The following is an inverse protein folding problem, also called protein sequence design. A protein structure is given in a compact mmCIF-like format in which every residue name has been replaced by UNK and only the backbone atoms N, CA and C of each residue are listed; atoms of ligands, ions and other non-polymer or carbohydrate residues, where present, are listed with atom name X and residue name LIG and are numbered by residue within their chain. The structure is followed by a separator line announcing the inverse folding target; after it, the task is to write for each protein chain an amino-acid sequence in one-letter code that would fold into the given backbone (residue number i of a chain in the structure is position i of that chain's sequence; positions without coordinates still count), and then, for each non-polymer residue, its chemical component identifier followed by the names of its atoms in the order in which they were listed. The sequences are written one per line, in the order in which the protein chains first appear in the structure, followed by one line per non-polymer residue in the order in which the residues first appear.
data_IF_373680104747
#
_entry.id   IF_373680104747
#
_cell.length_a   1.000
_cell.length_b   1.000
_cell.length_c   1.000
_cell.angle_alpha   90.00
_cell.angle_beta   90.00
_cell.angle_gamma   90.00
#
_symmetry.space_group_name_H-M   'P 1'
#
loop_
_entity.id
_entity.type
_entity.pdbx_description
1 polymer ?
#
# COMPACT_ATOMS: atom_id res chain seq x y z
N UNK A 1 1.86 6.42 7.65
CA UNK A 1 2.18 7.37 8.67
C UNK A 1 0.68 6.57 9.59
N UNK A 2 -0.23 6.57 9.10
CA UNK A 2 -1.57 6.10 10.19
C UNK A 2 -0.81 4.22 10.68
N UNK A 3 -0.43 3.60 9.70
CA UNK A 3 0.00 2.45 10.53
C UNK A 3 0.76 2.54 11.99
N UNK A 4 1.99 3.38 11.87
CA UNK A 4 2.90 3.65 12.85
C UNK A 4 2.67 3.97 13.69
N UNK A 5 1.39 5.18 13.54
CA UNK A 5 0.41 6.12 14.91
C UNK A 5 -0.91 4.91 15.27
N UNK A 6 -1.24 3.83 14.49
CA UNK A 6 -1.88 2.91 15.65
C UNK A 6 -0.89 1.50 15.93
N UNK A 7 0.65 1.23 15.50
CA UNK A 7 1.19 0.45 15.95
C UNK A 7 1.93 0.93 17.47
N UNK A 8 2.18 2.27 18.05
CA UNK A 8 2.49 3.32 19.09
C UNK A 8 1.78 3.46 19.69
N UNK A 9 0.08 3.27 19.66
CA UNK A 9 -0.85 3.46 20.22
C UNK A 9 -1.07 1.72 20.36
N UNK A 10 -0.79 1.32 20.29
CA UNK A 10 -1.01 -0.38 20.65
C UNK A 10 -0.37 -1.06 21.48
N UNK A 11 1.50 -0.51 21.51
CA UNK A 11 2.40 -0.97 21.76
C UNK A 11 3.79 -0.65 22.19
N UNK A 12 3.01 0.98 22.41
CA UNK A 12 4.15 2.06 23.14
C UNK A 12 5.32 2.11 21.98
N UNK A 13 5.95 3.66 22.67
CA UNK A 13 6.65 3.61 21.22
C UNK A 13 8.08 3.63 20.99
N UNK A 14 9.12 2.86 22.40
CA UNK A 14 9.61 2.22 22.41
C UNK A 14 10.21 0.28 21.87
N UNK A 15 8.62 -0.12 21.56
CA UNK A 15 8.09 -0.96 20.91
C UNK A 15 8.21 -0.75 19.41
N UNK A 16 8.19 0.37 18.96
CA UNK A 16 7.74 0.63 17.15
C UNK A 16 9.68 1.64 16.70
N UNK A 17 9.76 0.92 15.38
CA UNK A 17 10.59 1.42 15.02
C UNK A 17 10.39 1.59 13.26
N UNK A 18 10.32 2.83 13.24
CA UNK A 18 10.31 3.17 11.48
C UNK A 18 11.29 3.10 10.96
N UNK A 19 11.49 3.07 9.13
CA UNK A 19 12.69 2.83 9.07
C UNK A 19 12.62 3.56 7.48
N UNK A 20 12.79 4.77 7.25
CA UNK A 20 12.90 4.95 5.70
C UNK A 20 14.07 4.73 4.78
N UNK A 21 12.95 4.53 3.74
CA UNK A 21 14.04 3.85 2.34
C UNK A 21 13.84 4.44 1.61
N UNK A 22 14.56 5.75 1.35
CA UNK A 22 14.79 7.06 0.13
C UNK A 22 15.46 6.02 -1.26
N UNK A 23 14.87 6.12 -2.30
CA UNK A 23 15.49 5.82 -3.41
C UNK A 23 15.82 7.61 -4.16
N UNK A 24 16.20 7.15 -5.33
CA UNK A 24 16.42 8.65 -6.47
C UNK A 24 15.62 9.31 -6.69
N UNK A 25 14.34 8.49 -6.49
CA UNK A 25 12.96 8.61 -6.88
C UNK A 25 11.92 9.51 -5.59
N UNK A 26 12.65 9.64 -4.20
CA UNK A 26 12.37 9.95 -2.90
C UNK A 26 11.80 11.64 -2.77
N UNK A 27 11.12 11.99 -2.66
CA UNK A 27 11.23 13.45 -2.60
C UNK A 27 11.75 13.70 -1.02
N UNK A 28 12.37 15.00 -0.75
CA UNK A 28 13.03 15.46 0.40
C UNK A 28 11.74 15.33 1.78
N UNK A 29 10.55 15.79 0.69
CA UNK A 29 9.61 16.01 1.62
C UNK A 29 9.31 14.81 2.38
N UNK A 30 8.84 13.87 1.57
CA UNK A 30 8.72 12.58 2.41
C UNK A 30 9.44 11.83 2.96
N UNK A 31 10.99 11.95 3.02
CA UNK A 31 11.62 11.62 4.07
C UNK A 31 11.78 12.60 5.48
N UNK A 32 11.74 13.88 5.46
CA UNK A 32 11.38 14.62 6.08
C UNK A 32 9.66 14.41 7.36
N UNK A 33 8.72 14.63 6.37
CA UNK A 33 7.53 14.25 6.78
C UNK A 33 7.62 12.70 7.68
N UNK A 34 8.44 11.62 7.28
CA UNK A 34 8.70 10.60 8.20
C UNK A 34 9.47 10.76 9.31
N UNK A 35 10.31 11.53 9.57
CA UNK A 35 11.18 12.09 10.46
C UNK A 35 10.64 12.51 11.48
N UNK A 36 9.74 13.36 10.85
CA UNK A 36 8.51 14.29 11.77
C UNK A 36 7.50 13.83 12.36
N UNK A 37 7.19 12.65 11.72
CA UNK A 37 5.72 11.68 12.18
C UNK A 37 6.58 10.81 13.31
N UNK A 38 8.09 10.30 13.06
CA UNK A 38 8.46 9.31 13.87
C UNK A 38 8.83 10.24 15.49
N UNK A 39 9.13 11.22 15.38
CA UNK A 39 9.50 12.96 16.44
C UNK A 39 8.36 12.69 17.08
N UNK A 40 6.86 13.37 16.57
CA UNK A 40 5.98 13.60 17.28
C UNK A 40 5.48 11.80 18.29
N UNK A 41 5.54 10.84 17.52
CA UNK A 41 5.24 9.46 18.11
C UNK A 41 5.74 9.28 19.13
N UNK A 42 7.42 9.72 19.23
CA UNK A 42 8.61 9.00 19.78
C UNK A 42 9.18 7.63 19.51
N UNK A 43 8.97 7.65 18.35
CA UNK A 43 9.48 6.02 18.51
C UNK A 43 10.47 6.38 17.67
N UNK A 44 12.00 5.14 17.71
CA UNK A 44 13.04 5.07 16.65
C UNK A 44 12.64 5.37 15.10
N UNK A 45 13.56 5.93 14.68
CA UNK A 45 13.97 6.34 13.29
C UNK A 45 14.96 6.01 12.38
N UNK A 46 15.26 5.65 11.69
CA UNK A 46 16.51 5.13 10.72
C UNK A 46 16.28 5.18 9.50
N UNK A 47 17.07 5.67 9.01
CA UNK A 47 17.04 5.63 7.36
C UNK A 47 18.07 5.13 6.51
N UNK A 48 17.49 4.51 5.92
CA UNK A 48 18.50 3.25 4.86
C UNK A 48 18.16 3.10 3.59
N UNK A 49 19.14 4.44 2.87
CA UNK A 49 19.10 4.78 1.24
C UNK A 49 19.08 3.44 0.65
N UNK A 50 18.07 3.44 -0.51
CA UNK A 50 17.85 1.83 -1.23
C UNK A 50 19.13 2.38 -2.65
N UNK A 51 19.39 3.12 -2.94
CA UNK A 51 19.84 3.40 -4.32
C UNK A 51 20.70 2.87 -4.86
N UNK A 52 22.14 2.39 -3.74
CA UNK A 52 23.16 1.68 -4.07
C UNK A 52 22.53 0.06 -4.02
N UNK A 53 21.27 -0.35 -3.71
CA UNK A 53 21.41 -1.86 -3.93
C UNK A 53 20.20 -1.99 -5.28
N UNK A 54 19.65 -0.65 -5.60
CA UNK A 54 18.63 -0.57 -7.07
C UNK A 54 19.94 -0.42 -8.32
N UNK A 55 20.79 0.47 -7.99
CA UNK A 55 21.65 0.25 -8.70
C UNK A 55 22.21 -1.25 -9.28
N UNK A 56 22.93 -1.66 -8.18
CA UNK A 56 23.54 -3.41 -8.22
C UNK A 56 22.43 -4.35 -9.00
N UNK A 57 21.12 -4.04 -8.57
CA UNK A 57 20.61 -5.20 -9.33
C UNK A 57 20.12 -4.66 -10.24
N UNK A 58 20.03 -3.38 -10.98
CA UNK A 58 19.92 -2.71 -12.33
C UNK A 58 20.90 -3.45 -13.46
N UNK A 59 22.51 -2.67 -12.29
CA UNK A 59 23.85 -3.48 -13.61
C UNK A 59 23.76 -5.08 -13.72
N UNK A 60 23.34 -5.86 -12.70
CA UNK A 60 23.00 -7.22 -12.54
C UNK A 60 22.05 -7.80 -13.96
N UNK A 61 21.11 -6.69 -14.17
CA UNK A 61 19.53 -7.64 -15.25
C UNK A 61 19.89 -6.67 -16.51
N UNK A 62 21.41 -6.22 -16.49
CA UNK A 62 21.94 -5.40 -17.75
C UNK A 62 21.86 -6.02 -19.19
N UNK A 63 22.47 -7.30 -19.26
CA UNK A 63 21.82 -8.41 -19.99
C UNK A 63 20.97 -8.74 -20.69
N UNK A 64 19.84 -9.14 -19.66
CA UNK A 64 18.84 -9.43 -19.63
C UNK A 64 17.71 -8.40 -19.89
N UNK A 65 18.01 -7.33 -19.61
CA UNK A 65 16.64 -5.71 -20.17
C UNK A 65 17.56 -5.07 -21.04
N UNK A 66 17.99 -5.45 -22.10
CA UNK A 66 18.97 -4.79 -23.48
C UNK A 66 18.04 -5.25 -24.21
N UNK A 67 17.95 -3.62 -24.83
CA UNK A 67 17.18 -3.06 -25.65
C UNK A 67 15.58 -3.04 -25.27
N UNK A 68 14.86 -3.11 -24.01
CA UNK A 68 13.74 -2.56 -23.65
C UNK A 68 14.10 -1.55 -22.54
N UNK A 69 12.94 -0.24 -22.63
CA UNK A 69 12.89 0.63 -22.10
C UNK A 69 12.11 0.25 -20.17
N UNK A 70 12.40 1.19 -19.28
CA UNK A 70 12.26 1.07 -18.03
C UNK A 70 11.24 0.96 -17.78
N UNK A 71 10.18 0.16 -16.96
CA UNK A 71 9.10 0.64 -16.85
C UNK A 71 9.03 -0.25 -14.96
N UNK A 72 7.30 -0.90 -15.12
CA UNK A 72 7.19 -1.83 -13.73
C UNK A 72 8.04 -2.92 -13.16
N UNK A 73 8.93 -3.30 -14.25
CA UNK A 73 10.02 -4.18 -13.77
C UNK A 73 11.01 -3.60 -12.45
N UNK A 74 11.45 -2.05 -13.36
CA UNK A 74 12.33 -1.35 -12.17
C UNK A 74 11.49 -0.85 -11.20
N UNK A 75 10.42 -0.27 -11.10
CA UNK A 75 9.24 0.16 -10.10
C UNK A 75 9.23 -0.66 -9.21
N UNK A 76 8.95 -2.09 -9.79
CA UNK A 76 8.34 -2.99 -8.23
C UNK A 76 9.63 -4.14 -8.23
N UNK A 77 10.87 -3.35 -8.53
CA UNK A 77 12.39 -3.74 -7.80
C UNK A 77 12.47 -3.14 -6.64
N UNK A 78 12.42 -1.69 -7.01
CA UNK A 78 12.68 -0.69 -5.27
C UNK A 78 11.94 -1.75 -4.20
N UNK A 79 10.50 -1.52 -4.78
CA UNK A 79 9.67 -2.22 -3.68
C UNK A 79 9.83 -3.55 -2.71
N UNK A 80 10.67 -4.45 -3.49
CA UNK A 80 11.37 -5.46 -3.35
C UNK A 80 12.10 -5.41 -2.28
N UNK A 81 13.46 -4.22 -2.84
CA UNK A 81 14.64 -4.01 -2.02
C UNK A 81 13.89 -3.71 -0.69
N UNK A 82 13.02 -2.58 -0.48
CA UNK A 82 12.07 -2.44 0.61
C UNK A 82 12.12 -3.60 1.57
N UNK A 83 11.09 -4.18 0.71
CA UNK A 83 10.62 -5.90 1.72
C UNK A 83 11.84 -6.47 1.83
N UNK A 84 12.91 -6.72 1.11
CA UNK A 84 13.85 -7.62 1.45
C UNK A 84 14.91 -6.61 3.11
N UNK A 85 15.11 -5.43 3.14
CA UNK A 85 15.33 -4.24 3.94
C UNK A 85 15.38 -4.95 5.22
N UNK A 86 13.40 -4.85 5.68
CA UNK A 86 12.74 -4.63 6.53
C UNK A 86 12.48 -6.16 7.14
N UNK A 87 12.86 -7.19 6.44
CA UNK A 87 12.76 -8.52 6.59
C UNK A 87 13.78 -8.88 7.36
N UNK A 88 15.07 -8.34 6.77
CA UNK A 88 16.29 -8.72 7.33
C UNK A 88 16.63 -7.95 8.19
N UNK A 89 16.75 -6.80 8.73
CA UNK A 89 15.68 -6.15 9.92
C UNK A 89 15.11 -6.53 11.13
N UNK A 90 14.14 -7.52 10.75
CA UNK A 90 13.12 -8.01 11.44
C UNK A 90 13.98 -9.70 11.58
N UNK A 91 14.32 -10.60 10.86
CA UNK A 91 15.16 -11.11 11.11
C UNK A 91 16.52 -11.56 12.10
N UNK A 92 17.35 -9.69 12.23
CA UNK A 92 18.19 -9.77 13.20
C UNK A 92 17.70 -9.31 14.86
N UNK A 93 16.86 -8.64 14.53
CA UNK A 93 16.23 -8.29 15.79
C UNK A 93 15.02 -8.77 16.43
N UNK A 94 14.63 -9.93 15.31
CA UNK A 94 13.13 -10.04 16.42
C UNK A 94 11.82 -9.46 15.74
N UNK A 95 11.55 -8.26 15.74
CA UNK A 95 10.95 -7.67 15.35
C UNK A 95 9.69 -8.16 14.16
N UNK A 96 8.16 -8.08 14.43
CA UNK A 96 7.27 -7.92 13.34
C UNK A 96 7.10 -6.92 12.33
N UNK A 97 7.29 -7.19 11.20
CA UNK A 97 6.83 -6.41 10.14
C UNK A 97 5.67 -6.10 9.67
N UNK A 98 4.88 -4.68 9.87
CA UNK A 98 3.74 -4.08 9.70
C UNK A 98 3.57 -4.42 8.13
N UNK A 99 2.95 -4.50 7.46
CA UNK A 99 2.46 -4.40 5.83
C UNK A 99 1.76 -3.27 6.26
N UNK A 100 1.67 -1.58 5.12
CA UNK A 100 0.77 -0.96 5.13
C UNK A 100 -0.05 -0.67 4.16
N UNK A 101 -0.27 -1.64 3.27
CA UNK A 101 -1.21 -2.12 2.15
C UNK A 101 -2.59 -1.86 2.77
N UNK A 102 -3.65 -0.76 2.01
CA UNK A 102 -4.82 -0.51 2.67
C UNK A 102 -5.92 -1.83 1.24
N UNK A 103 -7.29 -1.60 1.78
CA UNK A 103 -8.17 -2.39 1.22
C UNK A 103 -8.64 -2.15 -0.43
N UNK A 104 -8.26 -0.51 -0.22
CA UNK A 104 -8.43 -0.41 -1.78
C UNK A 104 -7.10 -0.75 -2.73
N UNK A 105 -5.74 -0.80 -2.33
CA UNK A 105 -5.11 -1.08 -2.91
C UNK A 105 -4.75 -2.61 -3.11
N UNK A 106 -5.00 -3.53 -1.91
CA UNK A 106 -5.06 -4.69 -1.84
C UNK A 106 -6.71 -5.17 -3.03
N UNK A 107 -7.49 -4.66 -3.33
CA UNK A 107 -8.67 -5.00 -4.28
C UNK A 107 -8.19 -4.62 -5.32
N UNK A 108 -7.93 -3.76 -6.00
CA UNK A 108 -7.34 -3.81 -7.40
C UNK A 108 -6.00 -4.02 -7.67
N UNK A 109 -5.06 -4.59 -6.60
CA UNK A 109 -3.55 -4.97 -6.62
C UNK A 109 -2.71 -4.17 -6.78
N UNK A 110 -3.30 -2.95 -6.77
CA UNK A 110 -1.83 -1.44 -6.33
C UNK A 110 -0.99 -1.87 -5.81
N UNK A 111 0.24 -3.14 -5.56
CA UNK A 111 0.69 -3.53 -4.64
C UNK A 111 1.63 -4.64 -5.67
N UNK A 112 3.15 -4.39 -4.76
CA UNK A 112 3.85 -5.49 -5.37
C UNK A 112 4.08 -6.85 -4.54
N UNK A 113 4.57 -8.00 -5.00
CA UNK A 113 4.73 -8.95 -4.06
C UNK A 113 6.02 -9.33 -3.92
N UNK A 114 6.30 -9.40 -2.35
CA UNK A 114 7.06 -9.42 -1.62
C UNK A 114 7.68 -7.87 -1.80
N UNK A 115 7.00 -6.94 -2.37
CA UNK A 115 7.33 -5.46 -2.22
C UNK A 115 6.62 -4.95 -0.41
N UNK A 116 5.94 -3.90 -1.05
CA UNK A 116 4.93 -3.65 0.06
C UNK A 116 4.11 -4.29 0.61
N UNK A 117 3.76 -5.25 -0.33
CA UNK A 117 3.39 -6.48 0.98
C UNK A 117 3.68 -7.34 2.01
N UNK A 118 5.43 -7.30 1.93
CA UNK A 118 6.04 -8.13 2.93
C UNK A 118 5.88 -7.57 4.46
N UNK A 119 5.15 -8.66 5.15
CA UNK A 119 5.40 -8.08 6.60
C UNK A 119 4.15 -9.65 7.02
N UNK A 120 4.77 -9.76 8.48
CA UNK A 120 3.81 -10.64 8.90
C UNK A 120 2.76 -10.56 9.58
N UNK A 121 1.91 -9.31 9.32
CA UNK A 121 0.91 -8.64 9.93
C UNK A 121 0.10 -7.25 9.10
N UNK A 122 -0.68 -6.99 8.52
CA UNK A 122 -0.50 -5.85 7.59
C UNK A 122 -2.58 -5.51 9.04
N UNK A 123 -1.88 -3.94 8.99
CA UNK A 123 -3.19 -3.27 10.10
C UNK A 123 -4.30 -3.16 9.30
N UNK A 124 -3.95 -2.27 7.94
CA UNK A 124 -4.93 -1.45 7.02
C UNK A 124 -4.98 -2.31 6.08
N UNK A 125 -5.43 -3.48 6.35
CA UNK A 125 -5.48 -4.71 5.09
C UNK A 125 -7.24 -4.11 4.74
N UNK A 126 -8.23 -3.90 5.72
CA UNK A 126 -9.63 -4.25 5.31
C UNK A 126 -10.12 -2.38 5.89
N UNK A 127 -9.34 -1.43 5.15
CA UNK A 127 -9.53 0.26 5.72
C UNK A 127 -9.06 0.28 4.07
N UNK A 128 -10.61 0.68 3.99
CA UNK A 128 -10.53 1.70 2.39
C UNK A 128 -9.41 2.84 2.32
N UNK A 129 -9.25 3.22 1.73
CA UNK A 129 -8.16 4.12 1.48
C UNK A 129 -9.07 5.73 1.83
N UNK A 130 -10.16 5.95 1.52
CA UNK A 130 -11.06 6.77 2.24
C UNK A 130 -10.92 7.09 3.15
N UNK A 131 -11.74 5.58 3.87
CA UNK A 131 -11.06 5.75 5.58
C UNK A 131 -9.84 5.95 6.11
N UNK A 132 -8.68 5.76 5.35
CA UNK A 132 -7.11 5.95 6.26
C UNK A 132 -7.11 7.32 6.24
N UNK A 133 -7.74 8.27 5.35
CA UNK A 133 -7.64 9.95 5.82
C UNK A 133 -8.18 9.99 6.70
N UNK A 134 -9.76 9.41 6.73
CA UNK A 134 -10.80 9.71 7.38
C UNK A 134 -10.50 9.80 9.06
N UNK A 135 -9.42 8.45 9.36
CA UNK A 135 -8.95 7.79 10.46
C UNK A 135 -7.68 8.57 11.02
N UNK A 136 -6.38 9.13 10.13
CA UNK A 136 -5.77 9.87 9.80
C UNK A 136 -6.16 11.39 10.83
N UNK A 137 -7.50 12.21 9.91
CA UNK A 137 -7.75 13.34 10.60
C UNK A 137 -8.35 12.78 12.09
N UNK A 138 -9.29 11.81 12.04
CA UNK A 138 -10.01 11.32 13.67
C UNK A 138 -8.51 11.21 14.34
N UNK A 139 -7.57 10.54 14.33
CA UNK A 139 -6.57 10.81 15.23
C UNK A 139 -5.28 11.88 15.64
N UNK A 140 -5.54 12.95 14.76
CA UNK A 140 -5.41 14.64 14.76
C UNK A 140 -6.26 15.25 15.64
N UNK A 141 -7.68 14.99 15.93
CA UNK A 141 -8.70 15.68 16.33
C UNK A 141 -8.13 16.57 17.92
N UNK A 142 -7.33 15.83 18.67
CA UNK A 142 -6.84 16.18 19.79
C UNK A 142 -5.67 16.91 20.03
N UNK A 143 -5.15 16.58 18.49
CA UNK A 143 -3.61 17.47 18.53
C UNK A 143 -2.93 16.65 17.10
N UNK A 144 -2.05 17.47 16.26
CA UNK A 144 -1.78 16.80 15.32
C UNK A 144 -0.40 16.32 15.48
N UNK A 145 -1.11 14.73 15.02
CA UNK A 145 0.32 13.34 15.76
C UNK A 145 1.05 13.55 14.52
N UNK A 146 -0.07 13.10 13.00
CA UNK A 146 0.48 12.95 11.79
C UNK A 146 0.50 14.31 11.46
N UNK A 147 1.85 14.72 10.37
CA UNK A 147 1.80 15.54 9.89
C UNK A 147 0.76 16.21 9.48
N UNK A 148 0.42 17.64 8.58
CA UNK A 148 -0.60 17.68 8.25
C UNK A 148 0.03 17.50 6.37
N UNK A 149 1.36 18.17 6.18
CA UNK A 149 1.69 17.94 5.13
C UNK A 149 1.46 16.12 4.31
N UNK A 150 1.54 14.91 5.35
CA UNK A 150 1.27 13.79 4.91
C UNK A 150 -0.18 13.56 4.50
N UNK A 151 -1.10 14.15 5.21
CA UNK A 151 -2.59 14.22 4.40
C UNK A 151 -2.63 14.45 3.33
N UNK A 152 -2.05 16.11 3.32
CA UNK A 152 -2.85 17.05 1.80
C UNK A 152 -2.19 16.40 0.78
N UNK A 153 -0.66 15.46 0.71
CA UNK A 153 -0.02 15.30 -0.17
C UNK A 153 -0.75 14.09 -0.87
N UNK A 154 -1.14 14.15 -2.27
CA UNK A 154 -1.56 13.41 -2.75
C UNK A 154 -0.31 11.75 -2.90
N UNK A 155 -1.41 10.66 -2.97
CA UNK A 155 -0.63 9.41 -2.69
C UNK A 155 0.19 8.88 -3.58
N UNK A 156 0.82 8.08 -3.23
CA UNK A 156 1.96 7.82 -4.11
C UNK A 156 2.88 6.89 -3.79
N UNK A 157 3.81 5.98 -4.44
CA UNK A 157 4.94 5.07 -4.32
C UNK A 157 6.29 5.51 -4.49
N UNK A 158 6.92 6.89 -5.30
CA UNK A 158 7.64 7.21 -5.35
C UNK A 158 8.45 6.28 -6.12
N UNK A 159 8.34 5.72 -6.81
CA UNK A 159 9.11 4.55 -8.13
C UNK A 159 9.62 5.00 -9.21
N UNK A 160 9.01 6.05 -9.68
CA UNK A 160 9.42 6.83 -10.81
C UNK A 160 9.22 8.47 -10.60
N UNK A 161 9.74 9.35 -11.16
CA UNK A 161 9.35 10.63 -11.54
C UNK A 161 8.03 10.67 -11.41
N UNK A 162 7.64 11.95 -10.75
CA UNK A 162 6.44 12.16 -10.55
C UNK A 162 5.14 11.26 -10.86
N UNK A 163 5.67 10.38 -9.67
CA UNK A 163 4.63 9.14 -10.23
C UNK A 163 3.25 9.50 -9.09
N UNK A 164 2.08 9.12 -9.57
CA UNK A 164 1.33 9.37 -8.69
C UNK A 164 -0.13 8.24 -9.01
N UNK A 165 -0.73 7.91 -7.87
CA UNK A 165 -1.56 6.56 -7.72
C UNK A 165 -2.69 7.04 -9.27
N UNK A 166 -3.18 8.03 -9.06
CA UNK A 166 -4.15 8.60 -10.10
C UNK A 166 -3.28 8.55 -11.28
N UNK A 167 -1.81 7.94 -11.61
CA UNK A 167 -1.57 7.66 -13.41
C UNK A 167 -2.55 6.22 -13.37
N UNK A 168 -2.76 5.95 -12.56
CA UNK A 168 -3.61 3.90 -12.39
C UNK A 168 -4.73 4.08 -11.94
N UNK A 169 -4.64 4.44 -11.42
CA UNK A 169 -6.25 4.22 -10.64
C UNK A 169 -7.45 5.35 -10.63
N UNK A 170 -8.56 5.14 -10.53
CA UNK A 170 -9.43 6.29 -10.40
C UNK A 170 -9.53 6.83 -9.29
N UNK A 171 -9.98 7.81 -9.20
CA UNK A 171 -10.07 9.03 -7.80
C UNK A 171 -10.36 8.01 -6.57
N UNK A 172 -9.87 7.69 -5.49
CA UNK A 172 -10.16 7.23 -4.43
C UNK A 172 -11.18 7.04 -4.04
N UNK A 173 -12.29 8.36 -4.07
CA UNK A 173 -13.53 8.44 -3.42
C UNK A 173 -14.47 7.06 -4.42
N UNK A 174 -13.98 7.84 -5.68
CA UNK A 174 -15.16 6.65 -7.07
C UNK A 174 -14.38 5.33 -7.11
N UNK A 175 -13.30 5.18 -6.41
CA UNK A 175 -12.91 3.62 -6.71
C UNK A 175 -13.75 3.07 -5.49
N UNK A 176 -12.94 3.41 -4.18
CA UNK A 176 -14.04 2.59 -2.93
C UNK A 176 -15.77 2.94 -3.23
N UNK A 177 -16.40 3.28 -3.52
CA UNK A 177 -17.95 3.32 -3.50
C UNK A 177 -17.70 2.26 -4.34
N UNK A 178 -17.21 1.95 -6.06
CA UNK A 178 -17.52 0.91 -6.57
C UNK A 178 -16.84 -0.74 -5.85
N UNK A 179 -15.66 -0.74 -5.77
CA UNK A 179 -14.99 -1.60 -4.67
C UNK A 179 -16.25 -1.80 -3.16
N UNK A 180 -16.96 -1.03 -2.83
CA UNK A 180 -17.94 -1.37 -1.86
C UNK A 180 -18.88 -1.77 -1.67
N UNK A 181 -19.92 -1.85 -3.09
CA UNK A 181 -20.67 -2.26 -4.01
C UNK A 181 -20.03 -3.84 -4.50
N UNK A 182 -18.75 -4.18 -5.06
CA UNK A 182 -18.39 -4.96 -6.13
C UNK A 182 -18.21 -6.18 -5.21
N UNK A 183 -17.50 -5.54 -3.49
CA UNK A 183 -16.99 -6.49 -2.73
C UNK A 183 -18.14 -6.85 -1.54
N UNK A 184 -18.26 -5.53 -0.93
CA UNK A 184 -18.95 -5.80 0.11
C UNK A 184 -20.73 -5.97 0.05
N UNK A 185 -21.40 -5.84 -0.95
CA UNK A 185 -22.81 -5.55 -1.27
C UNK A 185 -23.22 -6.64 -2.27
N UNK A 186 -22.26 -7.51 -2.47
CA UNK A 186 -21.82 -8.20 -3.63
C UNK A 186 -22.64 -8.25 -5.15
N UNK A 187 -22.63 -6.38 -5.31
CA UNK A 187 -23.75 -6.37 -6.44
C UNK A 187 -22.82 -6.51 -7.92
N UNK A 188 -24.04 -7.40 -8.89
CA UNK A 188 -22.99 -7.15 -10.12
C UNK A 188 -22.56 -5.48 -10.90
N UNK A 189 -21.66 -5.76 -11.62
CA UNK A 189 -21.41 -4.72 -12.60
C UNK A 189 -22.65 -3.93 -13.33
N UNK A 190 -23.53 -4.17 -13.76
CA UNK A 190 -24.49 -4.02 -14.67
C UNK A 190 -25.50 -2.99 -13.35
N UNK A 191 -26.02 -3.41 -11.94
CA UNK A 191 -26.52 -2.78 -11.08
C UNK A 191 -25.32 -1.54 -10.16
N UNK A 192 -24.51 -1.58 -10.34
CA UNK A 192 -23.14 -0.58 -10.13
C UNK A 192 -23.85 0.38 -11.47
N UNK A 193 -23.66 0.07 -12.72
CA UNK A 193 -23.93 1.01 -13.81
C UNK A 193 -25.29 1.96 -13.25
N UNK A 194 -25.98 0.72 -12.93
CA UNK A 194 -27.82 1.61 -13.45
C UNK A 194 -27.95 2.34 -12.22
N UNK A 195 -26.67 2.34 -11.14
CA UNK A 195 -26.93 3.60 -10.03
C UNK A 195 -26.00 4.56 -10.66
N UNK A 196 -25.61 5.05 -11.09
CA UNK A 196 -25.31 5.99 -12.29
C UNK A 196 -23.40 5.97 -12.24
N UNK A 197 -23.04 4.98 -11.86
CA UNK A 197 -21.19 5.45 -11.77
C UNK A 197 -20.99 4.93 -13.41
N UNK A 198 -20.00 5.04 -13.66
CA UNK A 198 -19.37 5.08 -14.89
C UNK A 198 -18.72 3.69 -15.64
N UNK A 199 -19.43 3.17 -16.30
CA UNK A 199 -19.48 2.02 -17.11
C UNK A 199 -17.84 1.16 -17.56
N UNK A 200 -17.19 1.98 -18.05
CA UNK A 200 -16.00 1.51 -18.09
C UNK A 200 -14.94 1.57 -17.00
N UNK A 201 -14.94 2.12 -15.97
CA UNK A 201 -14.50 2.16 -14.67
C UNK A 201 -14.88 1.09 -14.03
N UNK A 202 -16.17 0.79 -13.43
CA UNK A 202 -17.10 -0.46 -12.94
C UNK A 202 -16.13 -1.64 -13.90
N UNK A 203 -16.17 -1.51 -15.14
CA UNK A 203 -15.67 -2.87 -15.27
C UNK A 203 -14.45 -3.00 -15.45
N UNK A 204 -13.41 -1.86 -15.40
CA UNK A 204 -11.81 -2.15 -15.27
C UNK A 204 -12.02 -2.27 -13.67
N UNK A 205 -12.43 -1.82 -12.58
CA UNK A 205 -12.36 -2.37 -11.65
C UNK A 205 -13.21 -3.37 -11.20
N UNK A 206 -13.63 -3.64 -11.82
CA UNK A 206 -13.88 -5.19 -11.43
C UNK A 206 -12.86 -6.56 -12.59
N UNK A 207 -12.65 -6.16 -13.33
CA UNK A 207 -11.53 -6.60 -13.66
C UNK A 207 -9.96 -6.74 -12.90
N UNK A 208 -9.96 -5.36 -12.57
CA UNK A 208 -8.71 -6.05 -11.41
C UNK A 208 -8.81 -6.50 -10.46
N UNK A 209 -9.95 -6.33 -9.80
CA UNK A 209 -10.22 -7.11 -8.89
C UNK A 209 -10.01 -8.80 -8.74
N UNK A 210 -11.17 -9.51 -9.52
CA UNK A 210 -10.31 -10.15 -9.94
C UNK A 210 -9.17 -11.19 -10.62
N UNK A 211 -8.47 -10.27 -11.16
CA UNK A 211 -7.01 -10.88 -11.65
C UNK A 211 -6.28 -11.01 -10.98
N UNK A 212 -6.56 -9.89 -9.76
CA UNK A 212 -5.26 -9.69 -8.95
C UNK A 212 -6.01 -10.79 -7.38
N UNK A 213 -6.61 -11.66 -7.47
CA UNK A 213 -7.00 -12.42 -6.37
C UNK A 213 -5.29 -13.53 -6.31
N UNK A 214 -4.71 -13.95 -7.32
CA UNK A 214 -4.00 -14.69 -6.74
C UNK A 214 -2.71 -13.81 -5.74
N UNK A 215 -2.62 -12.19 -5.76
CA UNK A 215 -1.48 -11.57 -5.04
C UNK A 215 -2.57 -11.39 -3.36
N UNK A 216 -3.87 -10.88 -3.53
CA UNK A 216 -4.43 -11.15 -2.25
C UNK A 216 -4.59 -12.57 -1.61
N UNK A 217 -4.16 -13.71 -1.64
CA UNK A 217 -3.86 -14.72 -1.34
C UNK A 217 -2.82 -15.14 -0.70
N UNK A 218 -1.80 -13.93 -0.71
CA UNK A 218 -0.19 -13.95 -0.65
C UNK A 218 -0.32 -13.04 0.57
N UNK A 219 -1.47 -12.29 0.72
CA UNK A 219 -1.20 -11.03 1.68
C UNK A 219 -0.84 -11.63 3.40
N UNK A 220 -0.16 -10.80 3.96
CA UNK A 220 -0.19 -10.77 5.40
C UNK A 220 -1.68 -11.03 6.23
N UNK A 221 -1.47 -11.50 6.95
CA UNK A 221 -2.96 -11.74 8.35
C UNK A 221 -3.33 -10.23 8.64
N UNK A 222 -4.35 -9.92 8.88
CA UNK A 222 -4.64 -8.49 9.25
C UNK A 222 -6.36 -8.72 10.01
N UNK A 223 -7.00 -7.64 10.46
CA UNK A 223 -8.14 -7.60 11.49
C UNK A 223 -9.00 -7.23 10.02
N UNK A 224 -10.11 -7.89 10.43
CA UNK A 224 -11.29 -7.46 9.61
C UNK A 224 -12.34 -6.55 10.43
N UNK A 225 -12.84 -5.31 9.48
CA UNK A 225 -13.09 -4.08 10.17
C UNK A 225 -14.82 -3.83 9.45
N UNK A 226 -14.61 -4.56 7.82
CA UNK A 226 -15.76 -4.06 7.26
C UNK A 226 -16.65 -5.54 7.40
N UNK A 227 -17.56 -5.49 6.58
CA UNK A 227 -18.74 -7.04 6.70
C UNK A 227 -17.93 -7.90 5.75
N UNK A 228 -17.18 -7.95 4.72
CA UNK A 228 -16.35 -8.72 3.68
C UNK A 228 -14.69 -8.49 3.72
N UNK A 229 -14.03 -9.32 4.31
CA UNK A 229 -12.64 -9.15 4.18
C UNK A 229 -12.24 -10.20 3.19
N UNK A 230 -11.04 -9.90 2.46
CA UNK A 230 -10.48 -10.35 1.95
C UNK A 230 -10.09 -11.21 2.45
N UNK A 231 -9.82 -12.79 2.39
CA UNK A 231 -9.60 -13.75 2.55
C UNK A 231 -10.56 -14.83 3.17
N UNK A 232 -11.01 -14.93 4.73
CA UNK A 232 -12.23 -16.45 4.87
C UNK A 232 -13.52 -15.66 4.47
N UNK A 233 -13.86 -14.59 4.09
CA UNK A 233 -15.48 -14.40 3.97
C UNK A 233 -15.37 -13.98 2.28
N UNK A 234 -14.44 -14.18 1.47
CA UNK A 234 -14.41 -13.83 0.15
C UNK A 234 -13.56 -15.01 -0.94
N UNK A 235 -14.31 -15.98 -1.69
CA UNK A 235 -13.86 -17.24 -1.60
C UNK A 235 -13.31 -17.27 -3.01
N UNK A 236 -13.10 -16.66 -3.95
CA UNK A 236 -12.58 -16.44 -5.63
C UNK A 236 -11.46 -17.56 -5.87
N UNK A 237 -11.82 -18.04 -6.78
CA UNK A 237 -10.63 -19.05 -7.48
C UNK A 237 -9.75 -17.95 -8.02
N UNK A 238 -8.28 -18.11 -8.02
CA UNK A 238 -7.76 -17.35 -8.87
C UNK A 238 -7.63 -17.82 -9.98
N UNK A 239 -8.04 -18.40 -10.96
CA UNK A 239 -8.27 -19.36 -12.45
C UNK A 239 -9.24 -18.68 -12.37
N UNK A 240 -9.80 -17.36 -13.25
CA UNK A 240 -11.42 -16.85 -13.41
C UNK A 240 -11.25 -16.54 -14.81
N UNK A 241 -12.77 -17.06 -15.44
CA UNK A 241 -12.64 -16.76 -16.99
C UNK A 241 -14.12 -16.25 -16.43
N UNK A 242 -14.59 -15.19 -16.20
CA UNK A 242 -15.61 -14.83 -15.56
C UNK A 242 -15.51 -13.42 -16.00
N UNK A 243 -16.48 -13.00 -17.46
CA UNK A 243 -16.22 -11.91 -18.46
C UNK A 243 -17.77 -11.14 -18.23
#
# INVERSE_FOLDING_TARGET
ALTCAIAVDALGPEAVHGISMPSRYSSTGSVDDSRELAARLGCRFDVVPIDDIFSGFLEGLTPMFAGTEPGVAEENLQARIRGAVLMAVSNKFGGLVVATGNKSEMAVGYATLYGDMAGGFAVLKDVFKTLVYRLAEWRNRDGEVIPRAIIDKPPSAELRPDQLDSDSLPDYGLLDEILHRYVELDADTGKIVADGYPADVVTEVARMVDRNEYKRRQSAPGVKITTKAFGKDRRLPITNGFV
#
